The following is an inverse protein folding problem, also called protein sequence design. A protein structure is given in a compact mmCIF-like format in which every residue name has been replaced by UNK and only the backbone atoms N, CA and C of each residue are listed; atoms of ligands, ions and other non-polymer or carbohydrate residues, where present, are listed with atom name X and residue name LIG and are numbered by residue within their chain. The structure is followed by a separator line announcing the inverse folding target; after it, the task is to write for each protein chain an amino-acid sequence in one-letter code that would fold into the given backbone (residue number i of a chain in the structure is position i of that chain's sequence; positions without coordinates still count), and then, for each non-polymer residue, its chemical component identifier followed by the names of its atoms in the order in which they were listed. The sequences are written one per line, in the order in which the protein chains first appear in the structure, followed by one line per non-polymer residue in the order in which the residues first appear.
data_IF_458987689086
#
_entry.id   IF_458987689086
#
_cell.length_a   1.000
_cell.length_b   1.000
_cell.length_c   1.000
_cell.angle_alpha   90.00
_cell.angle_beta   90.00
_cell.angle_gamma   90.00
#
_symmetry.space_group_name_H-M   'P 1'
#
loop_
_entity.id
_entity.type
_entity.pdbx_description
1 polymer ?
#
# COMPACT_ATOMS: atom_id res chain seq x y z
N UNK A 1 12.19 18.35 5.14
CA UNK A 1 11.42 17.54 3.90
C UNK A 1 12.23 18.36 2.68
N UNK A 2 12.49 17.39 2.01
CA UNK A 2 13.23 17.74 0.34
C UNK A 2 11.49 18.49 -0.18
N UNK A 3 11.31 19.44 -1.10
CA UNK A 3 10.10 20.16 -1.47
C UNK A 3 10.10 19.40 -3.03
N UNK A 4 8.68 18.97 -3.72
CA UNK A 4 8.11 17.93 -3.97
C UNK A 4 8.87 16.79 -4.38
N UNK A 5 8.79 16.12 -3.23
CA UNK A 5 9.31 14.51 -2.90
C UNK A 5 8.14 13.94 -1.93
N UNK A 6 7.83 12.89 -2.50
CA UNK A 6 7.04 11.94 -1.53
C UNK A 6 5.45 13.25 -0.92
N UNK A 7 4.97 12.33 -0.06
CA UNK A 7 3.91 12.94 1.01
C UNK A 7 3.17 12.46 0.52
N UNK A 8 2.13 12.22 1.18
CA UNK A 8 0.12 12.03 1.29
C UNK A 8 -0.83 13.01 1.89
N UNK A 9 -1.59 12.99 1.49
CA UNK A 9 -3.27 13.26 2.06
C UNK A 9 -4.28 12.60 1.95
N UNK A 10 -4.87 13.22 2.77
CA UNK A 10 -6.77 12.84 3.73
C UNK A 10 -7.41 13.67 3.22
N UNK A 11 -8.49 13.58 2.37
CA UNK A 11 -9.65 14.14 2.14
C UNK A 11 -10.93 13.22 2.90
N UNK A 12 -11.46 13.93 3.68
CA UNK A 12 -12.59 12.60 4.42
C UNK A 12 -13.82 14.32 4.53
N UNK A 13 -14.49 13.83 5.03
CA UNK A 13 -16.37 13.93 5.29
C UNK A 13 -16.62 14.20 6.38
N UNK A 14 -16.05 12.75 7.12
CA UNK A 14 -16.04 12.86 8.93
C UNK A 14 -15.31 13.40 9.25
N UNK A 15 -15.06 14.10 10.12
CA UNK A 15 -14.29 14.81 11.02
C UNK A 15 -13.60 13.55 11.70
N UNK A 16 -12.29 13.22 12.00
CA UNK A 16 -11.57 12.58 12.73
C UNK A 16 -11.33 13.07 14.00
N UNK A 17 -11.15 12.26 15.07
CA UNK A 17 -10.93 12.66 16.62
C UNK A 17 -9.57 12.76 16.81
N UNK A 18 -8.62 12.43 16.01
CA UNK A 18 -7.11 12.54 15.63
C UNK A 18 -6.49 12.42 14.72
N UNK A 19 -5.47 13.05 14.16
CA UNK A 19 -5.06 12.84 13.42
C UNK A 19 -3.54 13.38 14.09
N UNK A 20 -2.68 12.13 13.61
CA UNK A 20 -0.97 12.13 13.58
C UNK A 20 -0.48 11.55 12.40
N UNK A 21 1.02 12.14 12.53
CA UNK A 21 2.03 11.95 11.22
C UNK A 21 2.77 11.03 11.69
N UNK A 22 3.29 10.27 10.49
CA UNK A 22 5.10 9.91 10.69
C UNK A 22 4.54 8.30 11.46
N UNK A 23 5.77 7.66 12.02
CA UNK A 23 5.48 6.31 12.56
C UNK A 23 6.08 6.57 14.14
N UNK A 24 6.45 7.89 14.74
CA UNK A 24 7.19 8.40 15.73
C UNK A 24 8.67 8.02 15.84
N UNK A 25 8.91 7.84 14.53
CA UNK A 25 11.00 7.30 14.67
C UNK A 25 11.22 8.43 13.52
N UNK A 26 12.08 9.39 14.08
CA UNK A 26 12.61 10.73 13.61
C UNK A 26 13.56 10.40 12.00
N UNK A 27 14.21 8.94 12.07
CA UNK A 27 14.59 8.60 10.96
C UNK A 27 13.69 8.27 9.53
N UNK A 28 12.69 7.86 9.99
CA UNK A 28 11.08 7.41 9.27
C UNK A 28 10.75 8.16 8.75
N UNK A 29 10.14 9.70 9.37
CA UNK A 29 9.32 10.95 9.28
C UNK A 29 9.91 11.90 8.91
N UNK A 30 10.97 11.89 8.44
CA UNK A 30 11.24 12.96 7.48
C UNK A 30 10.96 13.21 5.94
N UNK A 31 10.22 12.20 5.24
CA UNK A 31 9.47 12.55 4.14
C UNK A 31 8.09 12.52 4.04
N UNK A 32 7.25 12.83 5.27
CA UNK A 32 5.97 12.65 5.00
C UNK A 32 5.03 11.44 4.35
N UNK A 33 5.25 10.18 4.80
CA UNK A 33 4.99 9.09 3.96
C UNK A 33 3.53 8.53 4.98
N UNK A 34 3.29 8.79 6.08
CA UNK A 34 2.36 8.41 6.82
C UNK A 34 1.28 9.62 7.25
N UNK A 35 -0.02 9.35 7.22
CA UNK A 35 -0.90 9.98 8.05
C UNK A 35 -1.55 8.90 8.47
N UNK A 36 -2.38 9.07 9.69
CA UNK A 36 -2.96 8.31 10.75
C UNK A 36 -4.46 9.00 11.12
N UNK A 37 -6.00 9.02 10.45
CA UNK A 37 -6.68 9.58 11.19
C UNK A 37 -7.52 8.29 12.20
N UNK A 38 -7.83 8.84 13.39
CA UNK A 38 -8.56 7.60 14.63
C UNK A 38 -9.86 8.35 14.33
N UNK A 39 -10.61 7.39 14.39
CA UNK A 39 -12.31 7.28 14.03
C UNK A 39 -12.68 6.63 15.23
N UNK A 40 -14.11 6.56 15.51
CA UNK A 40 -14.56 5.86 16.80
C UNK A 40 -14.08 4.72 16.92
N UNK A 41 -14.27 3.70 16.03
CA UNK A 41 -14.88 2.59 15.77
C UNK A 41 -12.81 2.32 14.52
N UNK A 42 -12.28 2.86 14.19
CA UNK A 42 -11.24 2.61 13.08
C UNK A 42 -10.32 3.46 13.26
N UNK A 43 -8.87 2.93 12.85
CA UNK A 43 -7.49 4.02 12.26
C UNK A 43 -7.88 3.97 10.97
N UNK A 44 -7.86 4.93 10.07
CA UNK A 44 -7.23 5.07 8.84
C UNK A 44 -6.15 5.08 8.86
N UNK A 45 -5.13 4.76 8.14
CA UNK A 45 -3.74 4.80 7.73
C UNK A 45 -3.63 5.19 6.47
N UNK A 46 -3.00 6.63 6.00
CA UNK A 46 -2.85 6.41 4.41
C UNK A 46 -1.08 6.15 4.39
N UNK A 47 -0.21 5.66 3.20
CA UNK A 47 0.84 5.29 3.22
C UNK A 47 1.59 5.35 1.80
N UNK A 48 2.47 5.97 1.93
CA UNK A 48 3.34 5.94 0.46
C UNK A 48 4.87 5.14 1.17
N UNK A 49 4.89 4.72 0.77
CA UNK A 49 6.15 3.46 1.30
C UNK A 49 7.37 3.80 0.35
N UNK A 50 8.40 3.85 0.78
CA UNK A 50 9.75 4.06 0.32
C UNK A 50 9.66 3.60 -0.68
N UNK A 51 10.51 3.55 -1.92
CA UNK A 51 10.77 2.62 -3.40
C UNK A 51 12.13 2.87 -3.23
N UNK A 52 12.64 1.07 -3.34
CA UNK A 52 14.13 0.52 -3.49
C UNK A 52 14.84 1.26 -4.27
N UNK A 53 14.57 1.99 -4.97
CA UNK A 53 15.16 3.01 -6.71
C UNK A 53 15.87 2.13 -7.17
N UNK A 54 16.69 2.66 -8.59
CA UNK A 54 17.65 1.88 -9.34
C UNK A 54 18.50 1.20 -8.45
N UNK A 55 19.14 0.30 -9.18
CA UNK A 55 19.65 -0.86 -7.96
C UNK A 55 19.85 -0.64 -7.05
N UNK A 56 18.51 -0.93 -6.60
CA UNK A 56 18.35 -1.29 -4.79
C UNK A 56 18.74 0.04 -3.90
N UNK A 57 19.16 0.44 -4.70
CA UNK A 57 20.38 1.97 -3.43
C UNK A 57 19.32 2.43 -2.13
N UNK A 58 18.13 1.89 -2.39
CA UNK A 58 17.10 1.73 -0.94
C UNK A 58 16.84 0.66 -0.27
N UNK A 59 17.27 -0.26 -0.53
CA UNK A 59 16.98 -1.53 -0.25
C UNK A 59 16.89 -1.85 1.12
N UNK A 60 18.40 -1.73 1.38
CA UNK A 60 18.48 -1.52 3.19
C UNK A 60 17.26 -1.05 4.24
N UNK A 61 17.16 0.50 3.52
CA UNK A 61 16.27 1.25 4.61
C UNK A 61 14.97 0.96 4.34
N UNK A 62 14.63 0.58 3.40
CA UNK A 62 13.04 -0.21 2.64
C UNK A 62 13.10 -1.40 3.90
N UNK A 63 13.49 -2.32 3.88
CA UNK A 63 13.58 -3.37 5.09
C UNK A 63 13.49 -3.02 6.39
N UNK A 64 14.42 -1.75 6.79
CA UNK A 64 14.26 -1.35 8.12
C UNK A 64 12.43 -0.21 8.40
N UNK A 65 11.97 -0.12 7.37
CA UNK A 65 10.99 0.99 7.35
C UNK A 65 9.71 0.30 7.07
N UNK A 66 9.69 -1.19 6.78
CA UNK A 66 8.91 -1.91 6.29
C UNK A 66 8.35 -2.80 7.53
N UNK A 67 9.61 -2.67 8.36
CA UNK A 67 9.66 -3.57 9.85
C UNK A 67 8.47 -2.74 10.26
N UNK A 68 9.43 -1.14 10.78
CA UNK A 68 8.92 -0.13 11.68
C UNK A 68 7.72 -0.14 11.26
N UNK A 69 6.93 0.00 10.77
CA UNK A 69 5.55 0.24 9.44
C UNK A 69 4.89 -1.08 10.33
N UNK A 70 4.99 -2.23 10.33
CA UNK A 70 4.34 -3.29 10.53
C UNK A 70 4.34 -3.90 12.11
N UNK A 71 5.22 -2.89 12.71
CA UNK A 71 4.90 -2.85 14.26
C UNK A 71 4.00 -1.26 14.70
N UNK A 72 4.32 -0.72 14.22
CA UNK A 72 3.60 0.64 14.00
C UNK A 72 1.89 0.24 13.83
N UNK A 73 1.39 -0.56 13.07
CA UNK A 73 0.34 -0.91 12.67
C UNK A 73 -0.43 -1.96 13.26
N UNK A 74 0.18 -2.80 14.20
CA UNK A 74 0.13 -3.35 15.46
C UNK A 74 -0.27 -2.76 16.48
N UNK A 75 0.60 -2.11 17.18
CA UNK A 75 0.16 -1.26 18.30
C UNK A 75 -1.28 -0.25 17.64
N UNK A 76 -1.45 0.09 16.68
CA UNK A 76 -3.03 0.72 16.20
C UNK A 76 -4.12 -0.62 16.40
N UNK A 77 -3.57 -1.59 16.00
CA UNK A 77 -4.41 -2.83 15.76
C UNK A 77 -4.81 -3.21 17.26
N UNK A 78 -3.99 -3.20 17.96
CA UNK A 78 -4.44 -3.38 19.67
C UNK A 78 -5.50 -2.99 20.24
N UNK A 79 -5.46 -1.38 19.44
CA UNK A 79 -6.63 -0.41 20.19
C UNK A 79 -8.20 -0.48 19.72
N UNK A 80 -7.78 -0.69 17.74
CA UNK A 80 -9.15 -0.64 17.27
C UNK A 80 -8.37 -1.02 15.81
N UNK A 81 -9.38 -1.41 15.00
CA UNK A 81 -9.40 -2.24 14.09
C UNK A 81 -8.50 -1.25 12.91
N UNK A 82 -7.64 -1.47 12.32
CA UNK A 82 -7.00 -0.74 11.20
C UNK A 82 -7.39 -0.76 9.44
N UNK A 83 -7.58 0.20 9.12
CA UNK A 83 -7.53 0.30 7.48
C UNK A 83 -6.56 1.13 6.88
N UNK A 84 -5.81 0.20 5.72
CA UNK A 84 -4.41 0.86 5.52
C UNK A 84 -5.21 1.18 4.06
N UNK A 85 -4.40 2.38 3.28
CA UNK A 85 -4.59 2.35 2.03
C UNK A 85 -2.84 3.13 1.38
N UNK A 86 -2.97 2.92 0.51
CA UNK A 86 -1.53 3.34 -0.75
C UNK A 86 -1.00 2.64 -1.05
N UNK A 87 0.42 3.60 -1.77
CA UNK A 87 1.34 2.96 -2.58
C UNK A 87 2.48 1.88 -2.00
N UNK A 88 2.08 0.88 -1.71
CA UNK A 88 3.30 0.05 -1.05
C UNK A 88 4.40 -0.36 -1.71
N UNK A 89 4.53 0.26 -2.77
CA UNK A 89 6.17 0.31 -3.73
C UNK A 89 5.87 -1.35 -3.63
N UNK A 90 5.43 -2.26 -4.23
CA UNK A 90 5.60 -3.93 -4.15
C UNK A 90 4.45 -4.40 -4.75
N UNK A 91 4.64 -5.63 -5.78
CA UNK A 91 3.92 -6.52 -6.54
C UNK A 91 3.98 -7.66 -5.14
N UNK A 92 3.29 -7.94 -4.80
CA UNK A 92 3.54 -9.53 -3.92
C UNK A 92 3.87 -10.69 -3.91
N UNK A 93 2.81 -11.24 -5.47
CA UNK A 93 2.88 -12.27 -5.92
C UNK A 93 2.99 -12.12 -7.38
N UNK A 94 3.82 -13.36 -8.65
CA UNK A 94 3.58 -13.04 -9.82
C UNK A 94 2.63 -12.82 -10.55
N UNK A 95 1.15 -13.04 -9.62
CA UNK A 95 0.01 -12.56 -10.28
C UNK A 95 -0.20 -11.08 -10.37
N UNK A 96 0.43 -10.46 -9.55
CA UNK A 96 0.16 -8.99 -9.30
C UNK A 96 0.86 -7.90 -10.45
N UNK A 97 1.64 -8.68 -11.67
CA UNK A 97 2.44 -7.68 -12.57
C UNK A 97 2.51 -8.56 -13.85
N UNK A 98 2.27 -7.69 -15.15
CA UNK A 98 1.99 -8.42 -16.24
C UNK A 98 3.58 -9.48 -16.42
N UNK A 99 4.77 -9.20 -15.99
CA UNK A 99 5.60 -9.59 -16.63
C UNK A 99 6.71 -9.86 -15.46
N UNK A 100 6.42 -10.87 -14.44
CA UNK A 100 7.48 -11.42 -12.89
C UNK A 100 8.73 -11.27 -13.59
N UNK A 101 8.82 -12.93 -14.55
CA UNK A 101 9.75 -13.27 -14.73
C UNK A 101 11.10 -12.04 -14.98
N UNK A 102 11.08 -11.37 -16.14
CA UNK A 102 11.67 -9.96 -16.48
C UNK A 102 12.04 -9.02 -15.09
N UNK A 103 11.12 -9.32 -13.83
CA UNK A 103 11.13 -8.05 -13.32
C UNK A 103 11.65 -8.62 -12.14
N UNK A 104 12.33 -10.00 -11.74
CA UNK A 104 12.14 -10.34 -10.60
C UNK A 104 13.80 -9.80 -10.10
N UNK A 105 13.64 -9.20 -8.75
CA UNK A 105 14.51 -8.73 -7.98
C UNK A 105 14.85 -7.24 -8.59
N UNK A 106 13.84 -6.72 -9.23
CA UNK A 106 13.91 -5.40 -9.42
C UNK A 106 12.96 -4.59 -8.44
N UNK A 107 13.26 -3.10 -7.98
CA UNK A 107 12.42 -2.68 -7.03
C UNK A 107 11.12 -2.74 -7.10
N UNK A 108 10.29 -3.13 -6.13
CA UNK A 108 8.62 -3.70 -6.08
C UNK A 108 8.28 -4.88 -6.08
N UNK A 109 9.69 -5.57 -6.87
CA UNK A 109 9.80 -6.92 -6.97
C UNK A 109 10.50 -7.94 -6.48
N UNK A 110 12.09 -7.70 -5.47
CA UNK A 110 12.46 -8.08 -5.08
C UNK A 110 11.90 -8.95 -4.08
N UNK A 111 12.55 -10.26 -3.57
CA UNK A 111 11.96 -11.50 -2.89
C UNK A 111 12.25 -10.35 -1.39
N UNK A 112 12.69 -9.88 -1.00
CA UNK A 112 13.00 -9.13 0.18
C UNK A 112 11.31 -7.99 0.46
N UNK A 113 11.44 -7.28 -0.57
CA UNK A 113 10.21 -6.62 -0.50
C UNK A 113 8.50 -7.15 -0.43
N UNK A 114 8.66 -8.45 -1.07
CA UNK A 114 7.82 -9.79 -1.04
C UNK A 114 7.54 -10.13 0.32
N UNK A 115 8.52 -10.41 0.95
CA UNK A 115 8.72 -11.38 2.53
C UNK A 115 7.84 -10.37 3.08
N UNK A 116 8.90 -8.92 3.30
CA UNK A 116 8.39 -7.92 4.13
C UNK A 116 6.28 -8.20 4.11
N UNK A 117 6.44 -7.77 2.92
CA UNK A 117 4.78 -7.58 2.72
C UNK A 117 4.26 -8.88 3.79
N UNK A 118 4.44 -9.98 3.08
CA UNK A 118 4.21 -11.58 3.33
C UNK A 118 4.13 -11.21 5.11
N UNK A 119 4.97 -10.83 5.30
CA UNK A 119 4.97 -10.66 6.69
C UNK A 119 4.24 -9.79 7.38
N UNK A 120 3.43 -8.55 6.77
CA UNK A 120 2.44 -7.42 7.50
C UNK A 120 1.00 -8.19 7.36
N UNK A 121 0.94 -8.87 6.42
CA UNK A 121 0.15 -9.69 5.79
C UNK A 121 -0.26 -11.04 7.24
N UNK A 122 0.58 -12.06 7.53
CA UNK A 122 0.88 -12.38 8.04
C UNK A 122 0.92 -12.30 9.80
N UNK A 123 0.89 -11.18 10.48
CA UNK A 123 0.56 -10.22 11.02
C UNK A 123 -0.68 -9.89 11.75
N UNK A 124 -1.25 -10.18 10.84
CA UNK A 124 -3.13 -10.02 10.71
C UNK A 124 -3.48 -9.06 9.97
N UNK A 125 -3.06 -8.80 8.87
CA UNK A 125 -3.56 -7.95 7.71
C UNK A 125 -4.42 -8.61 6.23
N UNK A 126 -5.32 -8.14 5.97
CA UNK A 126 -5.84 -8.76 4.80
C UNK A 126 -5.80 -7.99 3.72
N UNK A 127 -4.99 -8.37 2.56
CA UNK A 127 -5.08 -7.55 1.32
C UNK A 127 -6.67 -7.94 0.63
N UNK A 128 -7.34 -6.85 1.02
CA UNK A 128 -8.84 -6.82 0.32
C UNK A 128 -9.16 -6.67 -0.50
N UNK A 129 -8.50 -6.47 -1.42
CA UNK A 129 -8.23 -7.27 -2.90
C UNK A 129 -8.47 -8.46 -3.65
N UNK A 130 -7.18 -9.26 -3.00
CA UNK A 130 -6.88 -10.47 -3.46
C UNK A 130 -7.84 -11.60 -2.38
N UNK A 131 -8.36 -10.61 -0.74
CA UNK A 131 -9.88 -11.76 -0.31
C UNK A 131 -10.81 -11.99 -1.01
N UNK A 132 -11.29 -10.60 -2.18
CA UNK A 132 -12.18 -11.22 -3.28
C UNK A 132 -12.15 -11.57 -4.17
N UNK A 133 -10.70 -11.28 -4.56
CA UNK A 133 -10.58 -11.96 -6.07
C UNK A 133 -9.26 -12.57 -6.23
N UNK A 134 -9.04 -13.52 -5.44
CA UNK A 134 -7.68 -14.74 -5.55
C UNK A 134 -6.87 -14.82 -6.29
N UNK A 135 -7.62 -14.95 -8.35
CA UNK A 135 -7.01 -15.63 -8.90
C UNK A 135 -7.23 -14.39 -10.05
N UNK A 136 -7.74 -13.22 -9.88
CA UNK A 136 -8.02 -12.17 -10.76
C UNK A 136 -6.68 -11.92 -11.55
N UNK A 137 -6.10 -12.05 -12.73
CA UNK A 137 -5.55 -11.68 -13.36
C UNK A 137 -5.24 -10.13 -14.27
N UNK A 138 -4.26 -9.69 -14.05
CA UNK A 138 -4.29 -8.43 -15.19
C UNK A 138 -5.06 -7.42 -14.75
N UNK A 139 -5.05 -6.92 -13.01
CA UNK A 139 -5.53 -6.18 -12.78
C UNK A 139 -4.26 -5.48 -11.81
N UNK A 140 -4.71 -4.40 -11.92
CA UNK A 140 -2.83 -3.51 -11.94
C UNK A 140 -3.42 -2.13 -11.45
N UNK A 141 -2.92 -1.43 -10.72
CA UNK A 141 -3.27 -0.23 -9.99
C UNK A 141 -1.82 1.07 -10.91
N UNK A 142 -0.58 0.50 -11.54
CA UNK A 142 0.51 1.64 -12.38
C UNK A 142 0.88 0.61 -13.15
N UNK A 143 1.07 1.74 -14.40
CA UNK A 143 2.19 1.63 -15.26
C UNK A 143 2.59 2.14 -15.55
N UNK A 144 4.13 1.89 -16.22
CA UNK A 144 4.91 2.73 -16.65
C UNK A 144 4.28 4.21 -17.79
N UNK A 145 4.53 5.06 -18.13
CA UNK A 145 4.52 6.17 -18.63
C UNK A 145 5.60 5.51 -19.87
N UNK A 146 6.48 4.48 -20.03
CA UNK A 146 6.91 4.27 -21.27
C UNK A 146 6.68 3.01 -22.04
N UNK A 147 6.74 3.31 -23.04
CA UNK A 147 6.16 2.14 -24.08
C UNK A 147 4.75 1.47 -24.17
N UNK A 148 4.26 2.65 -23.76
CA UNK A 148 2.04 2.09 -23.86
C UNK A 148 1.91 1.13 -22.72
N UNK A 149 2.74 1.25 -21.78
CA UNK A 149 2.48 0.27 -20.65
C UNK A 149 0.81 0.13 -20.27
N UNK A 150 0.31 0.98 -20.14
CA UNK A 150 -1.52 1.16 -19.95
C UNK A 150 -1.91 0.32 -20.96
N UNK A 151 -1.84 1.27 -22.44
CA UNK A 151 -2.47 0.64 -23.01
C UNK A 151 -2.27 -0.87 -23.58
N UNK A 152 -1.39 -1.10 -23.20
CA UNK A 152 -0.66 -3.15 -23.35
C UNK A 152 -1.04 -3.86 -22.15
N UNK A 153 -1.83 -3.08 -21.07
CA UNK A 153 -1.81 -3.24 -19.80
C UNK A 153 -0.35 -4.26 -19.27
N UNK A 154 0.22 -3.65 -19.58
CA UNK A 154 1.38 -4.10 -18.88
C UNK A 154 1.74 -3.18 -17.31
N UNK A 155 1.40 -3.46 -16.27
CA UNK A 155 1.26 -3.29 -15.02
C UNK A 155 1.71 -3.86 -13.90
N UNK A 156 1.69 -3.35 -12.94
CA UNK A 156 1.78 -3.76 -11.59
C UNK A 156 0.84 -3.26 -10.85
N UNK A 157 -0.20 -4.10 -9.68
CA UNK A 157 -0.61 -3.57 -8.48
C UNK A 157 0.25 -3.31 -7.39
N UNK A 158 0.17 -2.06 -6.69
CA UNK A 158 1.12 -1.76 -6.16
C UNK A 158 0.37 -0.61 -4.72
N UNK A 159 -0.72 -0.47 -5.32
CA UNK A 159 -1.76 0.52 -4.44
C UNK A 159 -2.38 -1.13 -4.06
N UNK A 160 -2.56 -0.49 -2.47
CA UNK A 160 -3.54 -1.56 -1.55
C UNK A 160 -4.60 -0.80 -0.78
N UNK A 161 -5.49 -1.82 -0.33
CA UNK A 161 -6.29 -1.34 0.86
C UNK A 161 -5.95 -2.47 1.75
N UNK A 162 -5.24 -2.37 2.89
CA UNK A 162 -5.34 -3.97 4.15
C UNK A 162 -6.03 -3.09 5.20
N UNK A 163 -6.81 -4.45 5.57
CA UNK A 163 -7.57 -4.60 6.99
C UNK A 163 -7.34 -5.21 7.87
N UNK A 164 -7.28 -4.97 9.12
CA UNK A 164 -7.12 -5.69 9.88
C UNK A 164 -7.84 -7.03 9.57
N UNK A 165 -7.38 -8.24 10.16
CA UNK A 165 -8.17 -9.62 9.45
C UNK A 165 -9.76 -9.43 10.56
N UNK A 166 -9.74 -9.03 12.09
CA UNK A 166 -11.15 -9.06 12.90
C UNK A 166 -12.04 -8.67 11.78
N UNK A 167 -11.96 -7.24 10.97
CA UNK A 167 -12.71 -7.00 10.31
C UNK A 167 -12.95 -7.46 8.67
N UNK A 168 -12.62 -8.32 8.23
CA UNK A 168 -11.96 -8.39 7.20
C UNK A 168 -13.79 -9.23 6.24
N UNK A 169 -14.45 -9.82 7.34
CA UNK A 169 -15.78 -10.09 6.98
C UNK A 169 -16.78 -9.07 6.80
N UNK A 170 -16.65 -7.63 6.77
CA UNK A 170 -17.06 -6.55 6.62
C UNK A 170 -16.64 -5.51 5.12
N UNK A 171 -15.82 -6.45 4.42
CA UNK A 171 -15.51 -6.31 3.45
C UNK A 171 -16.75 -6.12 2.36
N UNK A 172 -17.07 -5.46 1.60
CA UNK A 172 -18.13 -5.41 1.15
C UNK A 172 -17.50 -5.51 -0.71
N UNK A 173 -16.80 -4.32 -1.00
CA UNK A 173 -16.04 -4.41 -2.39
C UNK A 173 -14.50 -3.90 -2.22
N UNK A 174 -13.69 -4.32 -2.72
CA UNK A 174 -12.69 -3.97 -3.36
C UNK A 174 -12.49 -4.06 -4.75
N UNK A 175 -12.16 -2.71 -5.04
CA UNK A 175 -11.85 -2.46 -6.86
C UNK A 175 -11.07 -1.65 -7.32
N UNK A 176 -10.02 -1.96 -8.72
CA UNK A 176 -9.25 -1.29 -8.94
C UNK A 176 -9.63 -0.41 -10.16
N UNK A 177 -9.37 0.94 -10.26
CA UNK A 177 -10.36 1.62 -11.56
C UNK A 177 -9.34 2.41 -12.34
N UNK A 178 -9.55 1.08 -13.60
CA UNK A 178 -7.75 1.56 -14.48
C UNK A 178 -8.61 2.27 -15.34
N UNK A 179 -9.70 2.74 -15.89
CA UNK A 179 -10.01 3.73 -16.29
C UNK A 179 -10.40 4.94 -15.89
N UNK A 180 -10.00 5.41 -14.90
CA UNK A 180 -9.88 6.74 -14.18
C UNK A 180 -8.14 7.05 -14.53
N UNK A 181 -8.24 8.56 -15.72
CA UNK A 181 -7.00 8.78 -16.22
C UNK A 181 -6.48 9.96 -14.87
N UNK A 182 -5.05 10.46 -15.49
CA UNK A 182 -4.54 11.79 -15.01
C UNK A 182 -3.70 11.73 -14.45
N UNK A 183 -2.63 9.81 -14.27
CA UNK A 183 -1.73 9.53 -13.26
C UNK A 183 -1.30 8.53 -13.65
N UNK A 184 0.26 7.94 -13.67
CA UNK A 184 0.69 6.49 -14.26
C UNK A 184 0.03 5.38 -13.13
N UNK A 185 -0.49 5.92 -11.65
CA UNK A 185 -1.56 5.42 -11.33
C UNK A 185 -3.26 5.19 -11.26
N UNK A 186 -3.58 3.98 -11.28
CA UNK A 186 -5.35 4.65 -10.79
C UNK A 186 -5.54 4.39 -9.86
N UNK A 187 -7.16 5.09 -9.09
CA UNK A 187 -7.45 4.80 -8.04
C UNK A 187 -7.86 3.01 -7.75
N UNK A 188 -7.32 2.95 -6.39
CA UNK A 188 -8.63 1.53 -5.67
C UNK A 188 -9.07 1.82 -4.74
N UNK A 189 -10.05 1.49 -4.93
CA UNK A 189 -11.64 1.72 -3.84
C UNK A 189 -12.14 0.20 -2.99
N UNK A 190 -12.43 0.62 -1.70
CA UNK A 190 -12.73 -0.13 -0.59
C UNK A 190 -14.09 0.65 -0.45
N UNK A 191 -14.98 -0.71 -0.27
CA UNK A 191 -15.96 -0.28 0.32
C UNK A 191 -16.57 -1.08 1.83
N UNK A 192 -16.22 -1.17 2.77
CA UNK A 192 -16.65 -1.71 4.07
C UNK A 192 -17.18 -1.32 5.17
N UNK A 193 -18.45 -2.06 5.72
CA UNK A 193 -19.31 -1.94 6.80
C UNK A 193 -18.76 -2.25 8.40
N UNK A 194 -18.30 -1.41 9.08
CA UNK A 194 -17.54 -1.22 10.28
C UNK A 194 -19.09 -0.83 11.74
#
# INVERSE_FOLDING_TARGET
MKKGYSGTAVFTKMQPLAVTYGLGIPEHDNEGRVITCEYEQFYLVTVYTPNAQSELARLDYRMTWDDAFREFLLELDAKKPVIVCGDMNVAHKEIDLKNPGPNRGSAGFTDEEREKFTKLLDAGFTDTFRHLHPDLTGAYSWWSYRFKARQNNAGWRIDYFLVSDRVKDKIVTASILPEVMGSDHCPVMLEIEL
#
